data_IF_438567973664
#
_entry.id   IF_438567973664
#
_cell.length_a   1.000
_cell.length_b   1.000
_cell.length_c   1.000
_cell.angle_alpha   90.00
_cell.angle_beta   90.00
_cell.angle_gamma   90.00
#
_symmetry.space_group_name_H-M   'P 1'
#
loop_
_entity.id
_entity.type
_entity.pdbx_description
1 polymer ?
#
# COMPACT_ATOMS: atom_id res chain seq x y z
N UNK A 1 23.66 5.01 5.22
CA UNK A 1 22.80 5.29 6.23
C UNK A 1 21.41 5.08 5.57
N UNK A 2 20.38 4.90 6.14
CA UNK A 2 19.19 4.91 6.09
C UNK A 2 17.80 5.61 7.44
N UNK A 3 16.98 5.96 7.22
CA UNK A 3 16.37 6.50 8.33
C UNK A 3 14.62 5.90 7.60
N UNK A 4 14.04 5.82 8.42
CA UNK A 4 12.58 5.15 7.94
C UNK A 4 11.40 6.29 8.92
N UNK A 5 10.45 6.66 8.11
CA UNK A 5 9.75 7.38 8.92
C UNK A 5 8.36 6.42 8.68
N UNK A 6 7.84 6.56 10.58
CA UNK A 6 6.89 5.84 10.61
C UNK A 6 5.71 6.06 10.99
N UNK A 7 4.22 5.73 10.94
CA UNK A 7 3.30 6.15 11.23
C UNK A 7 2.60 4.93 12.17
N UNK A 8 2.78 4.88 12.95
CA UNK A 8 2.98 3.67 13.57
C UNK A 8 1.37 3.23 14.23
N UNK A 9 0.43 4.61 13.98
CA UNK A 9 -1.08 4.73 14.23
C UNK A 9 -2.01 4.69 13.02
N UNK A 10 -1.15 5.03 12.12
CA UNK A 10 -2.23 5.63 10.36
C UNK A 10 -2.77 7.02 10.81
N UNK A 11 -2.04 8.02 11.38
CA UNK A 11 -2.85 8.71 12.00
C UNK A 11 -2.17 10.13 11.40
N UNK A 12 -1.23 9.95 10.21
CA UNK A 12 -0.61 10.60 9.17
C UNK A 12 -1.82 10.89 7.96
N UNK A 13 -1.47 12.13 7.26
CA UNK A 13 -2.53 12.43 6.02
C UNK A 13 -1.14 12.67 4.91
N UNK A 14 -1.53 12.91 3.60
CA UNK A 14 -0.98 12.98 2.23
C UNK A 14 -0.02 14.37 2.43
N UNK A 15 -0.64 15.13 2.66
CA UNK A 15 0.02 16.74 3.00
C UNK A 15 0.89 16.87 4.25
N UNK A 16 1.19 16.35 5.32
CA UNK A 16 1.54 15.60 6.30
C UNK A 16 2.97 14.98 6.23
N UNK A 17 2.77 14.03 5.22
CA UNK A 17 3.69 13.23 4.97
C UNK A 17 4.79 13.64 3.99
N UNK A 18 4.12 14.41 2.59
CA UNK A 18 4.83 15.53 2.03
C UNK A 18 5.51 16.54 2.34
N UNK A 19 5.11 17.38 3.18
CA UNK A 19 5.88 18.07 3.62
C UNK A 19 6.48 18.14 4.85
N UNK A 20 6.51 16.96 5.93
CA UNK A 20 8.06 16.42 6.65
C UNK A 20 8.76 16.25 5.56
N UNK A 21 8.72 14.60 5.10
CA UNK A 21 9.71 14.41 3.75
C UNK A 21 10.13 15.62 2.84
N UNK A 22 10.05 16.63 2.29
CA UNK A 22 10.83 17.62 1.62
C UNK A 22 11.76 18.40 2.38
N UNK A 23 11.14 18.40 4.09
CA UNK A 23 11.77 18.92 5.00
C UNK A 23 13.06 18.10 5.28
N UNK A 24 13.37 17.38 5.43
CA UNK A 24 13.89 16.00 5.77
C UNK A 24 14.79 15.73 3.97
N UNK A 25 14.54 15.99 3.41
CA UNK A 25 15.08 16.11 1.87
C UNK A 25 16.13 17.22 2.40
N UNK A 26 16.04 18.81 1.84
CA UNK A 26 16.60 19.65 2.49
C UNK A 26 17.17 20.26 3.12
N UNK A 27 17.50 19.06 4.46
CA UNK A 27 18.33 19.03 5.24
C UNK A 27 19.68 18.20 4.36
N UNK A 28 19.78 17.65 3.16
CA UNK A 28 20.68 17.36 2.43
C UNK A 28 21.94 16.63 3.11
N UNK A 29 21.03 15.44 4.05
CA UNK A 29 22.05 14.37 5.32
C UNK A 29 23.06 13.28 4.77
N UNK A 30 22.83 13.01 3.09
CA UNK A 30 23.20 12.10 2.00
C UNK A 30 22.56 11.02 2.71
N UNK A 31 21.66 10.88 3.91
CA UNK A 31 20.82 9.51 3.89
C UNK A 31 19.53 9.56 3.35
N UNK A 32 19.50 7.86 2.91
CA UNK A 32 18.09 7.32 2.60
C UNK A 32 17.20 8.16 3.40
N UNK A 33 15.61 8.09 2.74
CA UNK A 33 14.84 8.26 3.42
C UNK A 33 13.79 6.73 3.05
N UNK A 34 13.91 6.28 3.80
CA UNK A 34 12.14 4.95 3.92
C UNK A 34 10.62 5.57 4.54
N UNK A 35 10.22 5.11 4.47
CA UNK A 35 8.53 5.34 4.85
C UNK A 35 8.40 3.86 5.47
N UNK A 36 7.05 3.81 6.26
CA UNK A 36 6.40 2.92 6.79
C UNK A 36 4.83 2.94 7.26
N UNK A 37 4.01 2.70 6.79
CA UNK A 37 2.48 3.61 7.09
C UNK A 37 1.59 2.72 7.58
N UNK A 38 0.76 2.35 8.55
CA UNK A 38 -0.13 1.73 9.04
C UNK A 38 -1.42 2.23 8.25
N UNK A 39 -2.13 1.24 8.09
CA UNK A 39 -3.42 1.85 7.02
C UNK A 39 -4.88 1.67 7.35
N UNK A 40 -5.18 2.02 9.33
CA UNK A 40 -5.64 2.06 10.32
C UNK A 40 -7.29 2.75 9.55
N UNK A 41 -7.09 3.89 9.01
CA UNK A 41 -8.12 5.13 8.84
C UNK A 41 -7.89 4.74 6.99
N UNK A 42 -7.62 3.66 6.10
CA UNK A 42 -7.69 3.58 4.97
C UNK A 42 -6.71 4.41 3.93
N UNK A 43 -5.61 5.37 5.21
CA UNK A 43 -5.16 6.63 4.15
C UNK A 43 -3.89 6.16 3.53
N UNK A 44 -3.43 4.97 3.53
CA UNK A 44 -1.63 4.80 3.78
C UNK A 44 -1.11 4.51 2.74
N UNK A 45 -1.90 4.24 1.74
CA UNK A 45 -1.88 4.01 0.16
C UNK A 45 -1.48 5.71 -0.53
N UNK A 46 -2.21 6.21 0.00
CA UNK A 46 -2.13 7.75 -0.55
C UNK A 46 -0.99 8.57 0.10
N UNK A 47 -0.63 7.62 1.35
CA UNK A 47 0.73 8.48 2.05
C UNK A 47 1.59 8.12 1.39
N UNK A 48 1.84 6.71 0.69
CA UNK A 48 3.09 6.50 -0.50
C UNK A 48 3.19 7.38 -1.23
N UNK A 49 1.61 7.16 -2.08
CA UNK A 49 1.87 8.03 -2.96
C UNK A 49 2.81 9.76 -3.28
N UNK A 50 2.22 9.95 -1.83
CA UNK A 50 2.40 11.20 -1.22
C UNK A 50 4.39 11.28 -0.87
N UNK A 51 4.77 10.63 -0.23
CA UNK A 51 6.12 10.03 -0.03
C UNK A 51 6.32 9.81 -1.42
N UNK A 52 6.54 9.24 -2.37
CA UNK A 52 6.67 9.16 -3.83
C UNK A 52 7.04 10.06 -4.53
N UNK A 53 5.77 11.26 -4.26
CA UNK A 53 6.07 12.65 -5.15
C UNK A 53 7.14 13.17 -4.40
N UNK A 54 7.36 13.13 -3.13
CA UNK A 54 8.08 14.10 -2.47
C UNK A 54 9.51 13.35 -2.55
N UNK A 55 10.26 12.29 -3.17
CA UNK A 55 11.16 11.88 -4.09
C UNK A 55 11.24 10.44 -2.89
N UNK A 56 10.88 10.02 -2.07
CA UNK A 56 10.96 8.56 -1.44
C UNK A 56 10.83 7.78 -2.06
N UNK A 57 11.90 6.57 -2.51
CA UNK A 57 11.87 5.16 -2.83
C UNK A 57 11.85 4.04 -2.56
N UNK A 58 11.67 3.76 -1.01
CA UNK A 58 11.91 2.84 -0.02
C UNK A 58 10.88 2.87 0.51
N UNK A 59 10.01 1.89 0.28
CA UNK A 59 8.14 1.70 0.98
C UNK A 59 9.00 0.41 2.08
N UNK A 60 7.98 0.14 3.18
CA UNK A 60 8.68 -0.78 4.22
C UNK A 60 6.93 -1.17 4.04
N UNK A 61 6.23 -2.41 3.74
CA UNK A 61 5.10 -2.88 3.64
C UNK A 61 4.94 -4.42 4.01
N UNK A 62 3.91 -5.03 3.75
CA UNK A 62 3.73 -5.94 4.57
C UNK A 62 3.19 -7.00 3.24
N UNK A 63 3.18 -8.49 2.97
CA UNK A 63 2.27 -9.16 2.19
C UNK A 63 0.84 -9.27 2.97
N UNK A 64 -0.32 -8.81 1.84
CA UNK A 64 -1.64 -9.16 2.46
C UNK A 64 -1.71 -7.70 3.75
N UNK A 65 -0.73 -7.05 3.67
CA UNK A 65 -0.85 -5.80 5.19
C UNK A 65 -0.61 -6.67 6.54
N UNK A 66 -0.41 -7.50 6.57
CA UNK A 66 -0.53 -8.49 8.06
C UNK A 66 0.54 -7.34 8.70
N UNK A 67 0.27 -7.21 9.91
CA UNK A 67 0.56 -6.18 11.28
C UNK A 67 1.31 -7.43 12.32
N UNK A 68 2.91 -6.96 12.65
CA UNK A 68 3.17 -7.48 13.87
C UNK A 68 3.41 -6.67 14.85
N UNK A 69 2.09 -5.65 15.03
CA UNK A 69 3.21 -4.42 15.93
C UNK A 69 2.76 -5.33 17.80
N UNK A 70 3.79 -4.35 18.59
CA UNK A 70 3.59 -4.46 19.59
C UNK A 70 2.03 -4.10 20.40
N UNK A 71 1.10 -3.65 19.85
CA UNK A 71 -0.24 -2.97 20.29
C UNK A 71 -1.30 -4.61 19.67
N UNK A 72 -0.76 -5.62 19.23
CA UNK A 72 -1.35 -6.61 18.48
C UNK A 72 -3.16 -6.56 19.56
N UNK A 73 -2.92 -6.45 20.81
CA UNK A 73 -4.27 -6.73 21.38
C UNK A 73 -5.56 -5.41 20.83
N UNK A 74 -4.97 -3.99 20.14
CA UNK A 74 -5.70 -2.81 19.44
C UNK A 74 -5.55 -3.72 18.09
N UNK A 75 -4.57 -4.09 17.87
CA UNK A 75 -5.03 -4.94 16.13
C UNK A 75 -5.97 -5.66 15.79
N UNK A 76 -6.57 -6.64 16.89
CA UNK A 76 -7.60 -7.48 16.98
C UNK A 76 -8.96 -6.76 17.12
N UNK A 77 -9.03 -5.37 17.58
CA UNK A 77 -9.65 -4.88 17.97
C UNK A 77 -10.37 -3.54 16.95
N UNK A 78 -9.20 -3.06 15.99
CA UNK A 78 -9.30 -1.70 15.66
C UNK A 78 -8.72 -1.56 13.94
N UNK A 79 -7.92 -3.23 13.46
CA UNK A 79 -7.74 -3.13 12.51
C UNK A 79 -6.30 -2.53 12.47
N UNK A 80 -5.12 -2.46 12.62
CA UNK A 80 -3.91 -1.88 12.76
C UNK A 80 -3.26 -2.90 11.44
N UNK A 81 -3.62 -2.24 10.00
CA UNK A 81 -3.21 -3.24 9.05
C UNK A 81 -1.74 -2.21 8.76
N UNK A 82 -1.20 -2.82 8.53
CA UNK A 82 -0.01 -1.98 7.15
C UNK A 82 -0.48 -2.21 5.55
N UNK A 83 0.62 -1.42 4.98
CA UNK A 83 0.44 -1.52 3.76
C UNK A 83 0.16 -2.79 3.47
N UNK A 84 -0.86 -3.35 2.45
CA UNK A 84 -0.68 -4.27 1.88
C UNK A 84 0.40 -4.16 0.38
N UNK A 85 1.32 -4.94 0.13
CA UNK A 85 2.24 -4.92 -0.44
C UNK A 85 2.12 -4.95 -2.24
N UNK A 86 1.02 -6.22 -2.19
CA UNK A 86 0.35 -6.45 -3.59
C UNK A 86 -0.63 -5.06 -4.17
N UNK A 87 -1.11 -4.08 -3.27
CA UNK A 87 -1.90 -3.31 -3.51
C UNK A 87 -1.16 -2.13 -4.02
N UNK A 88 0.31 -1.79 -3.15
CA UNK A 88 1.25 -1.29 -3.68
C UNK A 88 1.98 -1.08 -5.03
N UNK A 89 2.53 -2.10 -5.01
CA UNK A 89 2.30 -2.90 -6.39
C UNK A 89 2.22 -2.83 -7.46
N UNK A 90 0.76 -2.84 -7.49
CA UNK A 90 -0.66 -2.81 -8.28
C UNK A 90 -0.28 -1.73 -9.20
N UNK A 91 -0.33 -0.52 -7.63
CA UNK A 91 -0.76 0.90 -8.02
C UNK A 91 0.75 1.55 -8.45
N UNK A 92 1.74 1.29 -8.34
CA UNK A 92 3.03 1.93 -8.92
C UNK A 92 2.95 1.41 -10.45
N UNK A 93 2.80 -0.51 -10.79
CA UNK A 93 2.83 -0.83 -11.92
C UNK A 93 1.87 -0.16 -13.22
N UNK A 94 0.61 0.11 -12.55
CA UNK A 94 -0.90 1.10 -13.18
C UNK A 94 -0.18 2.14 -13.42
N UNK A 95 1.12 2.73 -12.86
CA UNK A 95 1.48 4.01 -13.06
C UNK A 95 2.63 4.10 -13.70
N UNK A 96 3.03 3.21 -14.47
CA UNK A 96 4.11 3.06 -15.13
C UNK A 96 5.50 2.83 -14.37
N UNK A 97 5.33 2.99 -13.11
CA UNK A 97 6.30 3.14 -12.23
C UNK A 97 6.78 1.72 -11.65
N UNK A 98 8.11 0.92 -12.50
CA UNK A 98 8.64 -0.57 -12.64
C UNK A 98 9.04 -0.53 -10.94
N UNK A 99 8.59 -1.48 -10.27
CA UNK A 99 9.01 -2.15 -9.14
C UNK A 99 9.98 -3.30 -9.15
N UNK A 100 10.19 -3.87 -10.05
CA UNK A 100 10.76 -5.37 -10.07
C UNK A 100 10.57 -6.45 -9.68
N UNK A 101 9.43 -6.26 -8.52
CA UNK A 101 8.37 -7.52 -8.59
C UNK A 101 7.06 -7.90 -8.76
N UNK A 102 7.23 -9.23 -9.37
CA UNK A 102 6.41 -10.50 -10.48
C UNK A 102 4.93 -10.17 -9.17
N UNK A 103 4.02 -9.28 -9.48
CA UNK A 103 2.99 -9.47 -9.04
C UNK A 103 2.23 -10.68 -9.07
N UNK A 104 2.19 -11.62 -9.80
CA UNK A 104 1.14 -12.99 -9.35
C UNK A 104 2.21 -13.69 -8.84
N UNK A 105 3.57 -14.22 -8.54
CA UNK A 105 4.28 -14.29 -7.63
C UNK A 105 3.66 -14.04 -6.06
N UNK A 106 3.76 -12.56 -5.97
CA UNK A 106 3.11 -12.17 -4.71
C UNK A 106 2.06 -12.55 -4.38
N UNK A 107 1.15 -12.40 -5.34
CA UNK A 107 -0.33 -12.73 -4.95
C UNK A 107 -0.93 -14.04 -4.79
N UNK A 108 0.29 -15.24 -4.79
CA UNK A 108 0.41 -16.63 -4.82
C UNK A 108 1.29 -17.00 -2.92
N UNK A 109 2.10 -15.29 -3.02
CA UNK A 109 2.77 -15.42 -1.39
C UNK A 109 1.47 -14.81 -0.42
N UNK A 110 0.61 -13.96 -1.09
CA UNK A 110 -0.70 -13.87 -0.21
C UNK A 110 -1.74 -14.92 -0.17
N UNK A 111 -1.84 -15.56 -1.26
CA UNK A 111 -2.38 -16.88 -0.32
C UNK A 111 -2.31 -17.63 0.52
N UNK A 112 -0.95 -18.00 0.58
CA UNK A 112 -0.30 -18.69 1.65
C UNK A 112 -0.40 -17.96 2.68
N UNK A 113 0.23 -16.52 2.68
CA UNK A 113 -0.37 -15.98 4.00
C UNK A 113 -1.71 -15.97 4.96
N UNK A 114 -2.21 -15.80 3.93
CA UNK A 114 -3.87 -16.07 4.20
C UNK A 114 -4.02 -17.49 5.22
N UNK A 115 -3.27 -18.48 4.50
CA UNK A 115 -3.35 -20.19 5.20
C UNK A 115 -3.39 -20.27 6.03
N UNK A 116 -1.67 -19.62 6.59
CA UNK A 116 -1.20 -19.85 7.60
C UNK A 116 -1.89 -18.84 8.86
N UNK A 117 -2.54 -17.49 8.32
CA UNK A 117 -3.09 -16.85 9.06
C UNK A 117 -4.52 -17.16 9.56
N UNK A 118 -5.03 -18.12 8.56
CA UNK A 118 -6.17 -18.64 9.05
C UNK A 118 -7.19 -17.78 8.89
N UNK A 119 -7.31 -16.48 7.83
CA UNK A 119 -8.03 -15.97 7.89
C UNK A 119 -7.61 -15.10 6.52
N UNK A 120 -8.91 -14.62 5.85
CA UNK A 120 -8.89 -13.23 4.42
C UNK A 120 -7.52 -12.15 5.62
N UNK A 121 -6.93 -11.23 4.35
CA UNK A 121 -6.20 -10.65 5.02
C UNK A 121 -6.48 -9.23 4.20
N UNK A 122 -6.07 -7.79 4.83
CA UNK A 122 -6.85 -6.41 3.74
C UNK A 122 -6.67 -6.79 2.34
N UNK A 123 -5.86 -6.62 1.88
CA UNK A 123 -5.14 -6.64 0.60
C UNK A 123 -6.02 -6.79 -0.71
N UNK A 124 -6.13 -5.80 -1.53
CA UNK A 124 -7.34 -5.74 -2.32
C UNK A 124 -7.21 -6.60 -3.42
N UNK A 125 -6.50 -6.73 -3.75
CA UNK A 125 -5.78 -7.03 -5.39
C UNK A 125 -6.20 -8.94 -5.05
N UNK A 126 -5.56 -9.26 -4.30
CA UNK A 126 -5.85 -10.57 -4.45
C UNK A 126 -6.86 -11.39 -4.72
N UNK A 127 -8.21 -10.15 -4.56
CA UNK A 127 -9.83 -10.55 -4.87
C UNK A 127 -10.28 -9.85 -6.06
N UNK A 128 -10.09 -8.47 -6.61
CA UNK A 128 -10.00 -8.04 -7.63
C UNK A 128 -9.50 -8.27 -8.69
N UNK A 129 -8.45 -8.62 -8.71
CA UNK A 129 -7.13 -8.93 -9.64
C UNK A 129 -6.68 -7.95 -10.15
N UNK A 130 -5.74 -7.84 -11.23
CA UNK A 130 -4.87 -6.60 -11.75
C UNK A 130 -5.86 -6.51 -12.88
N UNK A 131 -5.60 -4.90 -13.13
CA UNK A 131 -6.42 -4.42 -14.08
C UNK A 131 -5.92 -4.79 -15.41
N UNK A 132 -4.89 -5.19 -15.72
CA UNK A 132 -4.32 -5.77 -17.04
C UNK A 132 -4.92 -7.40 -16.93
N UNK A 133 -5.41 -7.80 -16.16
CA UNK A 133 -6.57 -9.15 -16.26
C UNK A 133 -7.62 -8.94 -16.85
N UNK A 134 -7.74 -9.78 -17.86
CA UNK A 134 -9.29 -10.16 -18.34
C UNK A 134 -9.95 -10.53 -17.65
N UNK A 135 -10.85 -10.25 -17.13
CA UNK A 135 -12.22 -10.65 -16.26
C UNK A 135 -12.74 -11.41 -17.40
N UNK A 136 -13.14 -12.31 -16.69
CA UNK A 136 -14.08 -13.63 -17.57
C UNK A 136 -15.46 -13.17 -17.47
N UNK A 137 -15.61 -12.67 -16.54
CA UNK A 137 -17.22 -11.77 -16.32
C UNK A 137 -17.20 -10.68 -17.70
N UNK A 138 -18.04 -10.76 -18.70
CA UNK A 138 -18.87 -9.95 -19.62
C UNK A 138 -19.37 -8.54 -18.98
N UNK A 139 -18.59 -7.77 -18.84
CA UNK A 139 -19.15 -6.56 -18.45
C UNK A 139 -19.89 -6.15 -19.35
N UNK A 140 -21.27 -5.89 -19.16
CA UNK A 140 -22.44 -5.48 -19.73
C UNK A 140 -21.79 -4.06 -19.86
N UNK A 141 -21.61 -3.35 -20.73
CA UNK A 141 -21.36 -2.33 -20.78
C UNK A 141 -22.84 -1.31 -20.74
N UNK A 142 -23.43 -1.36 -20.34
CA UNK A 142 -24.85 -0.82 -20.16
C UNK A 142 -25.27 -0.27 -18.70
N UNK A 143 -24.74 -0.92 -17.67
CA UNK A 143 -24.52 -0.93 -16.37
C UNK A 143 -23.71 -0.44 -15.68
N UNK A 144 -22.84 0.33 -16.10
CA UNK A 144 -21.53 1.21 -16.08
C UNK A 144 -22.24 2.49 -15.45
N UNK A 145 -22.24 2.88 -14.55
CA UNK A 145 -22.51 4.46 -14.38
C UNK A 145 -21.47 5.11 -14.70
N UNK A 146 -20.62 4.81 -15.81
CA UNK A 146 -19.66 5.60 -16.37
C UNK A 146 -20.13 6.70 -17.14
N UNK A 147 -21.09 6.75 -17.89
CA UNK A 147 -21.96 8.12 -18.93
C UNK A 147 -22.46 9.10 -18.27
N UNK A 148 -22.40 9.64 -16.20
CA UNK A 148 -22.56 10.75 -16.30
C UNK A 148 -21.36 11.23 -15.65
N UNK A 149 -20.25 11.31 -16.17
CA UNK A 149 -18.96 11.97 -15.42
C UNK A 149 -18.35 12.42 -16.79
N UNK A 150 -18.74 12.63 -18.29
CA UNK A 150 -18.42 13.57 -18.85
C UNK A 150 -19.26 14.73 -19.77
#
# INVERSE_FOLDING_TARGET
QEIVLVDSTGMANPKQVKDLIKKLINLNTGVRLGVHFHNTRGVAIANCLAAYDAGVRIFYTSIGGMSGTPYGAMELAFGYWNVPTEDLVHLFEVMGIPTGIDLEQLLRCVEKAEAIAGKALPGHILRAGPVWQKTSVPMDREHLLYRQIQ
#
